data_IF_709746426769
#
_entry.id   IF_709746426769
#
_cell.length_a   1.000
_cell.length_b   1.000
_cell.length_c   1.000
_cell.angle_alpha   90.00
_cell.angle_beta   90.00
_cell.angle_gamma   90.00
#
_symmetry.space_group_name_H-M   'P 1'
#
loop_
_entity.id
_entity.type
_entity.pdbx_description
1 polymer ?
#
# COMPACT_ATOMS: atom_id res chain seq x y z
N UNK A 1 -4.12 -11.87 19.74
CA UNK A 1 -4.12 -11.72 18.45
C UNK A 1 -3.99 -9.81 18.34
N UNK A 2 -4.82 -9.30 19.15
CA UNK A 2 -4.24 -7.71 18.97
C UNK A 2 -3.10 -7.21 20.02
N UNK A 3 -2.13 -7.92 20.62
CA UNK A 3 -1.20 -8.00 21.15
C UNK A 3 -0.05 -8.11 20.14
N UNK A 4 -0.17 -9.37 19.41
CA UNK A 4 0.84 -10.01 18.94
C UNK A 4 0.84 -9.08 17.08
N UNK A 5 -0.37 -8.65 16.29
CA UNK A 5 -0.55 -6.82 15.98
C UNK A 5 0.42 -6.05 15.97
N UNK A 6 0.31 -5.55 17.41
CA UNK A 6 0.37 -4.73 17.84
C UNK A 6 2.46 -4.51 17.97
N UNK A 7 2.55 -5.87 18.59
CA UNK A 7 4.37 -5.93 18.45
C UNK A 7 4.76 -6.26 17.51
N UNK A 8 3.90 -6.65 16.18
CA UNK A 8 4.69 -7.15 14.82
C UNK A 8 4.64 -5.55 14.15
N UNK A 9 3.68 -4.36 14.88
CA UNK A 9 3.92 -3.37 14.07
C UNK A 9 4.96 -2.88 14.61
N UNK A 10 5.36 -3.30 15.53
CA UNK A 10 6.42 -2.54 16.63
C UNK A 10 7.72 -2.92 15.89
N UNK A 11 8.23 -4.08 15.90
CA UNK A 11 9.27 -4.66 15.16
C UNK A 11 9.36 -4.23 13.35
N UNK A 12 8.66 -4.31 12.68
CA UNK A 12 8.60 -3.88 11.60
C UNK A 12 9.04 -2.13 11.70
N UNK A 13 7.88 -1.31 12.31
CA UNK A 13 8.37 0.00 12.50
C UNK A 13 10.19 -0.13 12.71
N UNK A 14 10.96 -0.58 13.97
CA UNK A 14 11.88 -0.25 14.04
C UNK A 14 13.14 -0.90 13.00
N UNK A 15 12.32 -1.86 12.22
CA UNK A 15 13.39 -2.36 11.10
C UNK A 15 13.53 -1.68 10.57
N UNK A 16 12.46 -0.84 9.78
CA UNK A 16 12.36 0.22 8.59
C UNK A 16 13.14 1.17 8.90
N UNK A 17 12.65 1.59 9.97
CA UNK A 17 13.63 2.86 10.59
C UNK A 17 15.17 2.63 10.85
N UNK A 18 15.70 1.55 11.42
CA UNK A 18 17.09 1.42 11.00
C UNK A 18 17.74 0.70 10.23
N UNK A 19 17.05 0.57 8.55
CA UNK A 19 17.70 -0.43 7.62
C UNK A 19 17.37 0.93 6.59
N UNK A 20 16.70 1.88 6.41
CA UNK A 20 15.93 2.24 5.77
C UNK A 20 15.31 1.47 4.58
N UNK A 21 14.74 0.47 4.75
CA UNK A 21 14.09 -0.69 4.03
C UNK A 21 12.43 -0.09 3.74
N UNK A 22 11.98 -0.11 2.38
CA UNK A 22 10.61 0.11 2.23
C UNK A 22 10.40 1.60 2.86
N UNK A 23 11.44 2.42 2.61
CA UNK A 23 10.66 3.55 2.18
C UNK A 23 10.78 4.22 0.87
N UNK A 24 9.68 4.88 0.76
CA UNK A 24 9.37 5.43 -0.39
C UNK A 24 10.57 6.48 -1.22
N UNK A 25 10.64 5.74 -2.57
CA UNK A 25 11.80 6.43 -2.93
C UNK A 25 13.36 5.83 -2.90
N UNK A 26 13.42 4.84 -2.22
CA UNK A 26 14.86 4.14 -2.00
C UNK A 26 14.77 2.87 -2.77
N UNK A 27 16.17 2.35 -2.99
CA UNK A 27 16.61 1.37 -3.29
C UNK A 27 17.49 0.70 -2.37
N UNK A 28 17.60 1.38 -1.16
CA UNK A 28 17.97 0.67 -0.30
C UNK A 28 17.39 -0.65 -0.35
N UNK A 29 18.19 -1.94 -0.39
CA UNK A 29 17.63 -3.45 -0.01
C UNK A 29 18.91 -3.88 0.96
N UNK A 30 18.47 -3.86 2.10
CA UNK A 30 18.58 -4.84 2.86
C UNK A 30 18.76 -5.68 3.00
N UNK A 31 20.32 -6.66 2.48
CA UNK A 31 19.87 -8.61 2.43
C UNK A 31 19.52 -9.04 3.67
N UNK A 32 19.44 -10.44 4.01
CA UNK A 32 19.28 -11.40 4.70
C UNK A 32 17.43 -11.78 5.32
N UNK A 33 18.02 -12.97 6.05
CA UNK A 33 16.82 -13.88 6.77
C UNK A 33 15.73 -13.05 6.95
N UNK A 34 16.09 -11.56 8.11
CA UNK A 34 15.23 -10.78 8.58
C UNK A 34 14.22 -10.43 7.40
N UNK A 35 14.88 -9.77 6.54
CA UNK A 35 14.04 -9.45 5.22
C UNK A 35 13.12 -10.05 4.99
N UNK A 36 12.79 -11.63 4.73
CA UNK A 36 12.77 -12.41 4.18
C UNK A 36 11.08 -12.87 4.78
N UNK A 37 11.54 -12.65 6.50
CA UNK A 37 9.88 -12.74 7.25
C UNK A 37 9.39 -10.96 6.73
N UNK A 38 10.03 -10.40 6.93
CA UNK A 38 8.70 -9.33 6.69
C UNK A 38 8.17 -9.27 5.22
N UNK A 39 8.79 -9.87 3.97
CA UNK A 39 8.45 -10.41 2.92
C UNK A 39 7.34 -10.96 3.09
N UNK A 40 7.47 -12.25 3.97
CA UNK A 40 5.97 -13.33 3.83
C UNK A 40 5.10 -12.69 4.75
N UNK A 41 5.17 -11.55 5.69
CA UNK A 41 4.53 -11.18 6.70
C UNK A 41 4.30 -9.80 6.64
N UNK A 42 3.43 -9.16 5.45
CA UNK A 42 2.73 -7.97 5.07
C UNK A 42 2.07 -7.45 6.29
N UNK A 43 3.01 -6.70 7.04
CA UNK A 43 2.56 -6.17 8.82
C UNK A 43 1.34 -5.18 8.04
N UNK A 44 1.78 -4.16 7.34
CA UNK A 44 1.02 -2.98 6.87
C UNK A 44 -0.80 -3.59 6.66
N UNK A 45 -0.96 -4.78 5.79
CA UNK A 45 -2.24 -4.65 5.07
C UNK A 45 -2.47 -5.83 6.50
N UNK A 46 -2.23 -6.93 7.33
CA UNK A 46 -2.63 -7.16 8.46
C UNK A 46 -3.07 -5.95 9.22
N UNK A 47 -2.64 -5.06 9.27
CA UNK A 47 -3.39 -4.12 10.25
C UNK A 47 -4.58 -3.70 9.90
N UNK A 48 -4.81 -3.74 8.60
CA UNK A 48 -5.63 -3.30 8.67
C UNK A 48 -7.04 -4.06 8.47
N UNK A 49 -6.95 -5.17 8.01
CA UNK A 49 -7.59 -6.58 8.24
C UNK A 49 -8.00 -6.94 9.40
N UNK A 50 -6.80 -6.48 10.45
CA UNK A 50 -6.85 -6.55 12.16
C UNK A 50 -7.99 -5.68 12.58
N UNK A 51 -7.98 -4.14 11.67
CA UNK A 51 -8.77 -2.95 12.24
C UNK A 51 -10.23 -3.33 12.14
N UNK A 52 -10.37 -3.66 10.56
CA UNK A 52 -11.42 -4.51 10.31
C UNK A 52 -12.41 -5.16 11.42
N UNK A 53 -11.83 -6.61 11.48
CA UNK A 53 -11.96 -7.48 12.29
C UNK A 53 -12.54 -7.06 13.98
N UNK A 54 -11.71 -6.37 14.40
CA UNK A 54 -11.20 -5.91 15.97
C UNK A 54 -12.26 -4.83 16.51
N UNK A 55 -12.88 -3.72 15.51
CA UNK A 55 -13.36 -2.63 15.99
C UNK A 55 -14.14 -2.73 16.43
N UNK A 56 -15.24 -3.53 16.69
CA UNK A 56 -16.80 -3.30 17.74
C UNK A 56 -15.67 -3.41 18.85
N UNK A 57 -15.00 -4.30 19.35
CA UNK A 57 -14.57 -4.79 20.55
C UNK A 57 -13.90 -3.42 21.30
N UNK A 58 -14.87 -3.05 22.52
CA UNK A 58 -14.28 -1.69 23.17
C UNK A 58 -13.39 -1.33 22.79
N UNK A 59 -12.78 -0.15 22.46
CA UNK A 59 -11.10 0.45 21.79
C UNK A 59 -10.58 -0.07 23.08
N UNK A 60 -9.44 -0.61 23.18
CA UNK A 60 -8.51 -0.97 23.87
C UNK A 60 -7.66 0.23 24.29
N UNK A 61 -6.99 0.41 24.82
CA UNK A 61 -5.77 1.46 25.00
C UNK A 61 -4.90 1.00 23.69
N UNK A 62 -4.90 -0.36 23.75
CA UNK A 62 -3.72 -0.98 22.90
C UNK A 62 -4.16 -0.84 21.52
N UNK A 63 -5.29 -0.87 21.17
CA UNK A 63 -5.95 -0.44 19.96
C UNK A 63 -5.63 0.62 19.15
N UNK A 64 -5.81 1.98 20.05
CA UNK A 64 -5.69 3.22 19.59
C UNK A 64 -3.34 3.03 19.62
N UNK A 65 -2.75 2.67 20.36
CA UNK A 65 -1.61 2.93 20.44
C UNK A 65 -0.87 2.03 18.60
N UNK A 66 -2.01 0.93 18.64
CA UNK A 66 -1.90 0.13 17.24
C UNK A 66 -1.55 1.01 15.89
N UNK A 67 -3.07 2.12 16.16
CA UNK A 67 -2.91 2.83 14.77
C UNK A 67 -1.93 4.24 15.31
N UNK A 68 -1.36 4.95 16.38
CA UNK A 68 -0.47 5.50 16.51
C UNK A 68 0.93 4.90 15.73
N UNK A 69 1.43 3.97 16.53
CA UNK A 69 2.68 3.16 15.87
C UNK A 69 2.42 3.03 14.17
N UNK A 70 1.01 2.72 13.60
CA UNK A 70 0.83 2.43 12.46
C UNK A 70 1.48 3.86 11.42
N UNK A 71 0.66 4.56 11.83
CA UNK A 71 0.95 6.24 11.14
C UNK A 71 2.35 6.32 10.99
N UNK A 72 2.54 6.51 12.99
CA UNK A 72 4.21 6.68 12.76
C UNK A 72 5.37 6.04 11.72
N UNK A 73 5.02 4.72 11.38
CA UNK A 73 6.10 4.26 10.76
C UNK A 73 5.56 3.91 9.11
N UNK A 74 4.12 4.62 9.05
CA UNK A 74 3.89 4.77 7.76
C UNK A 74 4.33 6.23 7.26
N UNK A 75 4.58 7.48 8.42
CA UNK A 75 5.19 8.75 8.20
C UNK A 75 6.81 8.68 8.01
N UNK A 76 7.31 7.89 8.87
CA UNK A 76 8.59 7.31 8.80
C UNK A 76 9.14 6.92 7.01
N UNK A 77 8.77 5.97 6.69
CA UNK A 77 8.56 5.27 5.84
C UNK A 77 8.01 6.13 3.77
N UNK A 78 7.26 7.26 4.63
CA UNK A 78 6.85 8.51 3.34
C UNK A 78 5.71 7.79 2.93
N UNK A 79 5.13 6.39 3.28
CA UNK A 79 3.90 6.34 2.79
C UNK A 79 2.60 6.60 3.59
N UNK A 80 2.26 8.08 3.77
CA UNK A 80 1.37 8.58 3.79
C UNK A 80 0.06 8.26 3.21
N UNK A 81 -0.06 7.88 2.42
CA UNK A 81 -1.09 7.76 1.01
C UNK A 81 -1.90 6.71 1.99
N UNK A 82 -0.96 6.01 2.48
CA UNK A 82 -2.10 4.58 2.96
C UNK A 82 -2.62 4.90 4.14
N UNK A 83 -2.30 6.00 5.05
CA UNK A 83 -2.75 6.37 5.84
C UNK A 83 -4.43 6.81 5.35
N UNK A 84 -4.26 7.58 4.48
CA UNK A 84 -5.89 8.18 4.02
C UNK A 84 -6.94 7.59 3.58
N UNK A 85 -6.06 5.81 3.38
CA UNK A 85 -6.98 4.92 3.24
C UNK A 85 -7.92 4.04 4.64
N UNK A 86 -7.06 4.24 5.64
CA UNK A 86 -7.59 4.29 6.95
C UNK A 86 -8.59 5.32 7.30
N UNK A 87 -8.60 6.75 6.70
CA UNK A 87 -9.46 7.77 7.05
C UNK A 87 -10.49 7.74 6.63
N UNK A 88 -10.76 7.06 4.93
CA UNK A 88 -11.30 6.73 4.00
C UNK A 88 -12.84 5.43 4.57
N UNK A 89 -11.64 4.34 5.20
CA UNK A 89 -12.37 3.53 5.71
C UNK A 89 -13.47 4.15 6.94
N UNK A 90 -12.92 4.86 7.84
CA UNK A 90 -13.36 5.64 8.80
C UNK A 90 -14.78 6.84 8.44
N UNK A 91 -14.47 7.25 7.57
CA UNK A 91 -15.56 8.19 6.69
C UNK A 91 -16.65 7.32 5.87
N UNK A 92 -16.66 6.19 5.32
CA UNK A 92 -17.18 4.87 4.72
C UNK A 92 -18.24 4.60 6.24
N UNK A 93 -17.31 3.86 7.11
CA UNK A 93 -18.48 3.77 8.49
C UNK A 93 -19.15 5.18 8.90
N UNK A 94 -18.19 5.93 9.35
CA UNK A 94 -19.32 6.92 9.63
C UNK A 94 -20.47 7.34 9.17
N UNK A 95 -20.59 7.80 8.08
CA UNK A 95 -21.84 7.88 6.72
C UNK A 95 -22.72 6.19 6.88
N UNK A 96 -21.84 5.07 6.63
CA UNK A 96 -22.93 4.31 7.13
C UNK A 96 -23.66 4.29 8.59
N UNK A 97 -23.20 4.39 9.13
CA UNK A 97 -23.64 4.87 10.66
C UNK A 97 -24.84 5.57 10.95
N UNK A 98 -25.10 6.74 9.87
CA UNK A 98 -26.19 7.89 9.76
C UNK A 98 -26.37 8.46 10.87
N UNK A 99 -24.44 8.71 11.14
CA UNK A 99 -24.54 10.15 12.03
C UNK A 99 -24.78 11.32 11.22
N UNK A 100 -25.47 11.82 11.90
CA UNK A 100 -25.49 13.96 11.34
C UNK A 100 -24.24 14.31 11.25
N UNK A 101 -23.75 14.95 10.52
CA UNK A 101 -22.45 15.84 10.23
C UNK A 101 -22.41 16.88 11.52
N UNK A 102 -22.01 16.70 12.17
CA UNK A 102 -21.83 17.97 13.35
C UNK A 102 -20.44 18.97 12.58
N UNK A 103 -21.28 20.25 12.32
CA UNK A 103 -20.58 21.60 12.03
C UNK A 103 -19.07 21.56 12.42
N UNK A 104 -18.51 21.13 13.99
CA UNK A 104 -17.32 20.09 14.35
C UNK A 104 -16.01 19.53 13.17
N UNK A 105 -17.00 18.89 12.62
CA UNK A 105 -15.97 17.69 11.38
C UNK A 105 -15.58 18.27 10.36
N UNK A 106 -16.92 19.14 9.85
CA UNK A 106 -16.79 20.36 8.73
C UNK A 106 -15.13 21.21 8.90
N UNK A 107 -15.55 22.28 10.07
CA UNK A 107 -14.34 22.39 10.67
C UNK A 107 -13.03 21.92 10.76
N UNK A 108 -13.17 20.69 11.35
CA UNK A 108 -11.91 20.22 11.24
C UNK A 108 -11.29 19.50 9.67
N UNK A 109 -12.26 19.18 8.57
CA UNK A 109 -12.03 18.75 6.83
C UNK A 109 -10.77 19.59 6.74
N UNK A 110 -11.75 21.01 7.04
CA UNK A 110 -11.51 22.68 6.57
C UNK A 110 -9.91 23.15 6.87
N UNK A 111 -9.80 22.63 8.24
CA UNK A 111 -8.71 22.45 9.38
C UNK A 111 -7.65 21.85 8.34
N UNK A 112 -7.61 20.43 7.94
CA UNK A 112 -6.61 19.37 7.69
C UNK A 112 -6.57 19.80 6.36
N UNK A 113 -7.23 20.23 5.10
CA UNK A 113 -7.38 20.70 4.06
C UNK A 113 -6.41 21.94 4.09
N UNK A 114 -6.09 22.72 4.78
CA UNK A 114 -5.00 23.38 5.03
C UNK A 114 -3.56 23.15 5.49
N UNK A 115 -3.88 22.52 6.16
CA UNK A 115 -2.81 21.91 6.88
C UNK A 115 -1.89 21.03 6.11
N UNK A 116 -2.69 19.87 5.24
CA UNK A 116 -2.43 19.01 3.73
C UNK A 116 -0.86 19.51 3.50
N UNK A 117 -1.29 20.80 2.84
CA UNK A 117 -0.25 21.29 2.26
C UNK A 117 1.04 21.04 2.72
N UNK A 118 1.38 21.78 4.03
CA UNK A 118 2.55 21.39 5.15
C UNK A 118 2.75 20.26 5.49
N UNK A 119 2.08 19.66 5.74
CA UNK A 119 2.06 18.39 6.27
C UNK A 119 3.22 17.63 5.15
N UNK A 120 2.16 17.75 3.42
CA UNK A 120 3.04 17.27 2.39
C UNK A 120 4.52 17.70 1.89
N UNK A 121 4.43 18.94 1.81
CA UNK A 121 6.04 19.33 1.62
C UNK A 121 7.16 18.95 3.01
N UNK A 122 6.68 18.97 4.48
CA UNK A 122 7.53 18.70 5.12
C UNK A 122 7.90 16.97 5.31
N UNK A 123 6.62 16.06 5.09
CA UNK A 123 6.89 14.84 4.88
C UNK A 123 8.07 14.70 3.24
N UNK A 124 8.42 15.52 2.12
CA UNK A 124 9.29 15.30 1.33
C UNK A 124 10.49 16.07 2.22
N UNK A 125 10.61 17.15 2.36
CA UNK A 125 11.72 17.93 3.14
C UNK A 125 12.24 16.66 4.35
N UNK A 126 11.55 16.25 5.40
CA UNK A 126 11.97 15.70 6.61
C UNK A 126 12.63 14.73 5.88
N UNK A 127 11.85 13.78 4.91
CA UNK A 127 12.70 12.29 4.27
C UNK A 127 13.75 12.91 3.70
N UNK A 128 14.41 13.88 2.60
CA UNK A 128 15.30 14.29 2.18
C UNK A 128 16.79 14.71 3.74
N UNK A 129 15.79 15.41 4.59
CA UNK A 129 17.00 16.00 5.34
C UNK A 129 17.61 14.90 6.53
N UNK A 130 16.66 13.73 6.85
CA UNK A 130 16.68 13.38 8.10
C UNK A 130 18.18 12.47 7.15
N UNK A 131 17.69 11.88 6.10
CA UNK A 131 19.12 10.84 5.70
C UNK A 131 20.02 11.49 5.15
N UNK A 132 19.82 12.60 5.03
CA UNK A 132 21.58 13.59 4.47
C UNK A 132 22.19 14.38 5.47
N UNK A 133 21.11 14.93 6.77
CA UNK A 133 21.64 16.01 7.47
C UNK A 133 21.13 15.64 9.00
N UNK A 134 20.38 14.75 9.14
CA UNK A 134 19.86 13.98 10.47
C UNK A 134 19.21 14.95 11.33
N UNK A 135 18.58 14.89 12.31
CA UNK A 135 18.03 15.78 13.06
C UNK A 135 17.89 17.44 13.44
N UNK A 136 19.47 17.94 13.02
CA UNK A 136 19.45 18.92 12.69
C UNK A 136 18.87 19.54 11.32
N UNK A 137 18.77 19.23 10.60
CA UNK A 137 18.57 19.52 9.31
C UNK A 137 17.01 19.41 9.12
N UNK A 138 16.25 18.85 10.06
CA UNK A 138 15.03 18.13 10.23
C UNK A 138 14.49 19.95 10.62
N UNK A 139 15.08 20.01 11.85
CA UNK A 139 15.11 21.83 12.38
C UNK A 139 15.21 22.86 11.98
N UNK A 140 16.44 23.14 11.11
CA UNK A 140 16.58 24.24 10.00
C UNK A 140 14.81 23.99 9.31
N UNK A 141 14.75 22.79 8.91
CA UNK A 141 13.52 22.97 7.69
C UNK A 141 12.37 23.56 8.56
N UNK A 142 11.43 23.14 9.54
CA UNK A 142 10.74 23.52 10.27
C UNK A 142 11.10 24.61 10.87
N UNK A 143 11.90 25.38 10.96
CA UNK A 143 12.27 27.07 11.16
C UNK A 143 11.51 28.07 10.52
N UNK A 144 12.21 27.26 8.69
CA UNK A 144 11.96 27.77 7.31
C UNK A 144 11.24 27.39 6.52
N UNK A 145 9.97 27.10 6.77
CA UNK A 145 8.95 26.33 5.70
C UNK A 145 8.37 27.58 4.60
N UNK A 146 8.80 27.64 3.87
CA UNK A 146 7.98 28.64 2.76
C UNK A 146 6.26 28.13 2.41
N UNK A 147 5.04 28.76 3.05
CA UNK A 147 4.25 28.24 2.96
C UNK A 147 3.87 28.60 1.79
N UNK A 148 3.83 29.28 0.76
CA UNK A 148 3.76 29.35 -0.33
C UNK A 148 4.48 28.38 -1.34
N UNK A 149 5.32 28.15 -1.59
CA UNK A 149 5.93 27.21 -2.23
C UNK A 149 5.40 26.15 -1.56
N UNK A 150 5.36 25.89 -0.77
CA UNK A 150 4.44 24.51 -0.10
C UNK A 150 3.15 24.10 -0.93
N UNK A 151 2.27 25.29 -0.94
CA UNK A 151 1.20 25.08 -1.72
C UNK A 151 1.39 24.98 -3.10
N UNK A 152 2.03 25.66 -3.48
CA UNK A 152 2.20 25.26 -5.17
C UNK A 152 2.80 23.82 -5.57
N UNK A 153 3.59 23.53 -4.86
CA UNK A 153 4.38 21.62 -4.63
C UNK A 153 2.94 21.06 -4.40
N UNK A 154 2.23 21.37 -3.68
CA UNK A 154 1.05 20.64 -3.52
C UNK A 154 -0.22 20.33 -4.18
N UNK A 155 -0.33 21.69 -5.02
CA UNK A 155 -1.21 21.64 -6.45
C UNK A 155 -0.60 21.19 -7.37
N UNK A 156 0.80 21.59 -8.00
CA UNK A 156 0.95 21.03 -9.29
C UNK A 156 1.33 19.23 -8.46
N UNK A 157 1.79 18.81 -7.59
CA UNK A 157 1.96 17.40 -7.41
C UNK A 157 0.28 16.92 -7.27
N UNK A 158 -0.93 17.50 -6.86
CA UNK A 158 -2.03 16.89 -6.94
C UNK A 158 -2.28 16.44 -8.28
N UNK A 159 -2.09 18.44 -8.87
CA UNK A 159 -2.54 18.10 -10.24
C UNK A 159 -2.23 17.30 -11.69
N UNK A 160 -0.72 17.12 -11.33
CA UNK A 160 0.24 15.95 -11.89
C UNK A 160 -0.73 14.26 -11.82
N UNK A 161 -1.27 14.24 -10.18
CA UNK A 161 -2.07 12.90 -10.37
C UNK A 161 -3.20 12.64 -10.63
N UNK A 162 -3.84 13.54 -11.55
CA UNK A 162 -4.59 13.65 -12.23
C UNK A 162 -5.06 13.19 -13.89
N UNK A 163 -3.37 12.75 -14.21
CA UNK A 163 -3.15 12.41 -15.19
C UNK A 163 -2.92 10.74 -15.62
N UNK A 164 -4.29 10.28 -14.58
CA UNK A 164 -4.58 9.01 -15.08
C UNK A 164 -5.24 8.81 -16.43
N UNK A 165 -6.07 9.41 -17.10
CA UNK A 165 -6.35 9.28 -18.22
C UNK A 165 -5.25 9.32 -19.35
N UNK A 166 -4.74 10.67 -19.52
CA UNK A 166 -3.57 10.48 -20.13
C UNK A 166 -2.69 9.51 -20.33
N UNK A 167 -2.38 8.30 -19.01
CA UNK A 167 -1.35 7.54 -19.40
C UNK A 167 -2.25 6.33 -20.15
N UNK A 168 -3.65 5.87 -20.10
CA UNK A 168 -4.24 5.36 -20.56
C UNK A 168 -3.78 5.63 -22.62
N UNK A 169 -4.05 6.65 -22.52
CA UNK A 169 -4.23 7.03 -24.39
C UNK A 169 -3.00 6.67 -24.73
N UNK A 170 -1.60 7.16 -24.16
CA UNK A 170 -0.21 7.21 -24.17
C UNK A 170 -0.39 5.93 -24.18
N UNK A 171 -1.02 4.43 -23.36
CA UNK A 171 -0.36 3.52 -23.42
C UNK A 171 -1.02 2.76 -24.83
N UNK A 172 -2.30 2.93 -25.08
CA UNK A 172 -3.32 2.55 -26.64
C UNK A 172 -2.18 3.22 -27.94
N UNK A 173 -1.92 4.13 -27.52
CA UNK A 173 -1.14 5.31 -28.46
C UNK A 173 0.35 4.24 -29.53
N UNK A 174 0.97 3.87 -28.06
CA UNK A 174 1.87 2.91 -27.91
C UNK A 174 2.34 1.68 -27.65
N UNK A 175 0.50 1.10 -28.00
CA UNK A 175 0.50 -0.33 -27.85
C UNK A 175 1.22 -1.53 -28.20
N UNK A 176 1.61 -1.46 -29.47
CA UNK A 176 2.29 -2.11 -30.87
C UNK A 176 3.88 -2.20 -30.23
N UNK A 177 4.47 -1.51 -29.80
CA UNK A 177 5.72 -0.94 -29.48
C UNK A 177 5.91 -1.76 -27.58
N UNK A 178 5.01 -1.38 -26.59
CA UNK A 178 5.12 -1.62 -25.42
C UNK A 178 4.76 -3.50 -25.70
N UNK A 179 3.98 -3.61 -26.61
CA UNK A 179 3.80 -5.71 -26.59
C UNK A 179 4.68 -5.88 -27.13
N UNK A 180 6.06 -5.45 -28.19
CA UNK A 180 7.28 -6.18 -27.81
C UNK A 180 8.05 -6.16 -26.98
N UNK A 181 8.05 -4.84 -26.12
CA UNK A 181 8.73 -5.55 -24.63
C UNK A 181 8.80 -6.12 -23.67
N UNK A 182 6.73 -6.46 -23.47
CA UNK A 182 6.43 -7.71 -22.94
C UNK A 182 6.76 -8.79 -23.22
N UNK A 183 6.75 -9.01 -24.64
CA UNK A 183 6.73 -10.47 -25.59
C UNK A 183 8.43 -10.65 -25.87
N UNK A 184 9.27 -9.66 -25.14
CA UNK A 184 10.46 -10.20 -24.95
C UNK A 184 11.75 -10.64 -23.71
N UNK A 185 10.17 -10.55 -22.26
CA UNK A 185 10.18 -10.28 -21.55
C UNK A 185 11.69 -9.50 -20.41
N UNK A 186 11.58 -8.36 -21.49
CA UNK A 186 12.25 -7.29 -20.90
C UNK A 186 11.42 -6.43 -19.85
N UNK A 187 9.63 -6.61 -20.35
CA UNK A 187 8.93 -5.69 -19.34
C UNK A 187 7.78 -7.29 -18.79
N UNK A 188 7.58 -6.97 -17.56
CA UNK A 188 7.09 -7.61 -16.59
C UNK A 188 5.33 -7.98 -17.31
N UNK A 189 5.14 -8.40 -17.53
CA UNK A 189 3.42 -8.95 -17.71
C UNK A 189 2.57 -8.77 -16.50
N UNK A 190 1.58 -8.42 -16.70
CA UNK A 190 0.37 -8.15 -15.39
C UNK A 190 0.46 -9.16 -14.71
N UNK A 191 0.70 -10.85 -14.86
CA UNK A 191 0.76 -12.06 -13.90
C UNK A 191 1.92 -12.01 -13.44
N UNK A 192 2.85 -11.34 -13.15
CA UNK A 192 4.35 -10.80 -12.67
C UNK A 192 4.59 -9.81 -12.24
N UNK A 193 3.64 -9.16 -12.23
CA UNK A 193 3.33 -7.69 -11.30
C UNK A 193 3.31 -8.01 -9.92
N UNK A 194 4.53 -6.91 -9.21
CA UNK A 194 4.42 -7.45 -7.61
C UNK A 194 5.18 -8.08 -6.88
N UNK A 195 5.62 -7.57 -5.58
CA UNK A 195 6.70 -8.06 -4.84
C UNK A 195 6.72 -9.32 -4.30
N UNK A 196 5.63 -9.99 -4.92
CA UNK A 196 5.43 -11.61 -4.19
C UNK A 196 5.34 -12.26 -4.99
N UNK A 197 5.03 -12.17 -6.69
CA UNK A 197 5.06 -12.64 -7.64
C UNK A 197 6.51 -13.02 -7.93
N UNK A 198 7.44 -12.05 -8.29
CA UNK A 198 8.64 -11.31 -8.41
C UNK A 198 9.58 -12.47 -7.56
N UNK A 199 9.63 -12.47 -6.21
CA UNK A 199 9.91 -13.62 -5.12
C UNK A 199 10.13 -14.48 -5.82
N UNK A 200 9.08 -15.09 -6.02
CA UNK A 200 8.15 -16.68 -6.26
C UNK A 200 9.57 -16.50 -7.84
N UNK A 201 9.02 -15.84 -8.60
CA UNK A 201 9.28 -15.51 -9.61
C UNK A 201 11.55 -16.14 -10.41
N UNK A 202 12.26 -15.23 -8.91
CA UNK A 202 13.60 -15.63 -8.50
C UNK A 202 13.78 -16.59 -7.54
N UNK A 203 12.94 -16.65 -6.95
CA UNK A 203 12.85 -18.17 -6.45
C UNK A 203 13.46 -19.51 -7.24
N UNK A 204 12.31 -19.14 -8.36
CA UNK A 204 12.28 -20.32 -9.34
C UNK A 204 13.68 -19.96 -10.35
N UNK A 205 14.54 -19.57 -10.34
CA UNK A 205 15.40 -18.96 -11.48
C UNK A 205 14.34 -18.47 -12.38
N UNK A 206 13.72 -18.15 -12.48
CA UNK A 206 12.64 -16.74 -13.73
C UNK A 206 13.46 -15.40 -13.09
N UNK A 207 13.54 -14.70 -14.78
CA UNK A 207 13.21 -13.12 -14.95
C UNK A 207 12.18 -12.78 -15.38
N UNK A 208 11.33 -12.22 -14.82
CA UNK A 208 10.16 -11.70 -15.42
C UNK A 208 10.16 -10.32 -16.06
N UNK A 209 11.28 -9.82 -15.89
CA UNK A 209 11.24 -8.40 -16.40
C UNK A 209 11.37 -7.66 -15.65
N UNK A 210 11.40 -6.92 -16.41
CA UNK A 210 11.49 -5.01 -15.07
C UNK A 210 9.65 -4.82 -15.04
N UNK A 211 9.11 -4.34 -13.86
CA UNK A 211 8.28 -3.97 -13.73
C UNK A 211 7.55 -2.57 -14.78
N UNK A 212 6.06 -2.76 -15.03
CA UNK A 212 6.19 -2.09 -16.31
C UNK A 212 5.99 -0.46 -15.80
N UNK A 213 6.12 0.02 -14.89
CA UNK A 213 5.30 1.33 -14.01
C UNK A 213 6.71 2.51 -13.80
N UNK A 214 7.62 1.12 -13.25
CA UNK A 214 9.20 1.58 -13.52
C UNK A 214 9.57 2.11 -14.86
N UNK A 215 9.93 0.94 -15.91
CA UNK A 215 10.12 1.02 -17.14
C UNK A 215 9.14 2.13 -17.51
N UNK A 216 8.29 2.45 -17.94
CA UNK A 216 7.89 3.84 -18.51
C UNK A 216 8.04 4.94 -18.06
N UNK A 217 8.56 5.03 -16.47
CA UNK A 217 9.21 6.18 -16.30
C UNK A 217 10.66 6.41 -16.25
N UNK A 218 11.35 5.31 -16.57
CA UNK A 218 13.30 5.34 -16.90
C UNK A 218 12.98 5.74 -18.34
N UNK A 219 12.16 5.37 -19.20
CA UNK A 219 12.01 5.27 -20.63
C UNK A 219 11.67 6.31 -21.55
N UNK A 220 10.21 6.43 -20.40
CA UNK A 220 10.03 7.96 -21.96
C UNK A 220 10.16 9.51 -21.27
N UNK A 221 10.23 9.33 -19.85
CA UNK A 221 10.51 10.73 -19.15
C UNK A 221 11.58 11.08 -18.70
N UNK A 222 12.67 10.04 -18.26
CA UNK A 222 14.60 10.23 -18.13
C UNK A 222 14.72 11.22 -17.37
N UNK A 223 14.15 11.06 -15.99
CA UNK A 223 14.37 11.74 -15.09
C UNK A 223 15.30 11.14 -14.47
N UNK A 224 16.52 11.78 -13.64
CA UNK A 224 17.20 11.46 -12.73
C UNK A 224 17.05 11.64 -11.11
N UNK A 225 15.92 12.13 -11.10
CA UNK A 225 15.88 12.46 -9.70
C UNK A 225 15.11 11.04 -9.25
N UNK A 226 15.84 10.73 -7.98
CA UNK A 226 16.00 9.40 -7.16
C UNK A 226 15.11 8.80 -6.75
N UNK A 227 13.86 9.86 -6.49
CA UNK A 227 12.50 9.24 -5.80
C UNK A 227 12.00 8.73 -6.97
N UNK A 228 11.92 7.19 -7.18
CA UNK A 228 11.26 6.12 -7.90
C UNK A 228 9.96 6.41 -8.00
N UNK A 229 9.51 7.40 -9.32
CA UNK A 229 8.11 7.87 -9.88
C UNK A 229 7.54 7.02 -10.27
N UNK A 230 6.37 6.53 -10.29
CA UNK A 230 5.81 5.69 -11.12
C UNK A 230 4.80 6.12 -12.15
N UNK A 231 5.03 5.94 -13.36
CA UNK A 231 3.91 5.99 -14.67
C UNK A 231 2.96 4.77 -14.40
N UNK A 232 1.45 5.45 -13.82
CA UNK A 232 0.75 4.22 -13.31
C UNK A 232 -0.01 4.05 -14.81
N UNK A 233 0.07 2.46 -14.91
CA UNK A 233 -1.05 1.77 -16.03
C UNK A 233 -2.03 1.29 -14.83
N UNK A 234 -2.83 1.82 -15.20
CA UNK A 234 -4.26 1.80 -14.69
C UNK A 234 -4.88 0.23 -15.59
N UNK A 235 -6.07 -0.54 -14.75
CA UNK A 235 -6.88 -1.35 -15.18
C UNK A 235 -6.75 -1.55 -16.92
N UNK A 236 -7.45 -0.73 -17.46
CA UNK A 236 -7.60 -0.32 -18.60
C UNK A 236 -6.29 -0.61 -19.76
N UNK A 237 -5.51 0.09 -19.04
CA UNK A 237 -3.87 -0.11 -19.52
C UNK A 237 -3.70 -1.45 -20.20
N UNK A 238 -3.58 -2.45 -19.50
CA UNK A 238 -3.33 -3.86 -19.60
C UNK A 238 -4.14 -4.27 -21.32
N UNK A 239 -5.64 -4.14 -21.17
CA UNK A 239 -6.26 -4.47 -22.40
C UNK A 239 -5.90 -4.13 -23.60
N UNK A 240 -5.09 -3.50 -23.85
CA UNK A 240 -4.57 -3.21 -25.04
C UNK A 240 -3.40 -3.56 -25.79
N UNK A 241 -2.56 -3.87 -24.86
CA UNK A 241 -0.78 -4.69 -24.80
C UNK A 241 -1.42 -6.02 -25.97
N UNK A 242 -2.56 -6.69 -26.33
CA UNK A 242 -2.67 -7.87 -27.53
C UNK A 242 -3.98 -8.70 -27.34
N UNK A 243 -4.13 -9.35 -28.17
CA UNK A 243 -5.72 -10.33 -28.36
C UNK A 243 -5.52 -10.36 -27.24
N UNK A 244 -4.20 -11.83 -26.88
CA UNK A 244 -4.43 -12.07 -25.79
C UNK A 244 -4.82 -11.87 -24.13
N UNK A 245 -3.91 -10.49 -23.82
CA UNK A 245 -4.11 -10.05 -23.02
C UNK A 245 -5.52 -9.71 -22.64
N UNK A 246 -6.36 -8.95 -23.66
CA UNK A 246 -7.77 -8.81 -23.57
C UNK A 246 -8.52 -9.78 -23.25
N UNK A 247 -8.55 -10.88 -23.28
CA UNK A 247 -9.12 -11.73 -22.76
C UNK A 247 -8.45 -12.33 -21.61
N UNK A 248 -7.11 -12.90 -20.83
CA UNK A 248 -6.47 -13.26 -20.33
C UNK A 248 -6.24 -12.69 -18.59
N UNK A 249 -6.23 -11.32 -19.19
CA UNK A 249 -6.34 -10.18 -18.06
C UNK A 249 -7.25 -9.69 -17.17
N UNK A 250 -8.80 -10.18 -17.89
CA UNK A 250 -10.39 -9.78 -17.27
C UNK A 250 -10.02 -11.06 -16.57
N UNK A 251 -9.90 -12.58 -16.72
CA UNK A 251 -9.82 -13.87 -16.28
C UNK A 251 -8.62 -13.91 -15.09
N UNK A 252 -7.67 -13.18 -14.87
CA UNK A 252 -7.13 -13.30 -13.65
C UNK A 252 -7.53 -12.11 -12.78
N UNK A 253 -7.64 -11.06 -13.56
CA UNK A 253 -8.46 -9.65 -12.37
C UNK A 253 -9.26 -10.01 -12.17
N UNK A 254 -10.28 -10.80 -12.30
CA UNK A 254 -11.57 -11.87 -11.76
C UNK A 254 -11.42 -12.92 -10.59
N UNK A 255 -10.62 -13.78 -11.08
CA UNK A 255 -10.05 -14.89 -10.14
C UNK A 255 -9.63 -14.05 -9.01
N UNK A 256 -8.48 -13.29 -8.87
CA UNK A 256 -7.85 -13.12 -7.70
C UNK A 256 -9.00 -11.85 -6.96
N UNK A 257 -9.86 -11.28 -7.88
CA UNK A 257 -10.72 -10.68 -6.73
C UNK A 257 -11.73 -11.82 -6.53
N UNK A 258 -12.29 -12.91 -6.70
CA UNK A 258 -13.27 -13.91 -6.40
C UNK A 258 -12.27 -14.67 -5.02
N UNK A 259 -11.02 -15.02 -5.55
CA UNK A 259 -10.00 -15.00 -4.17
C UNK A 259 -10.29 -14.37 -3.10
N UNK A 260 -9.92 -13.51 -3.00
CA UNK A 260 -9.87 -12.33 -1.91
C UNK A 260 -11.10 -11.91 -1.37
N UNK A 261 -12.65 -12.14 -2.04
CA UNK A 261 -13.60 -11.80 -1.49
C UNK A 261 -13.95 -13.25 -0.95
N UNK A 262 -13.61 -14.59 -1.57
CA UNK A 262 -14.25 -15.86 -0.59
C UNK A 262 -13.05 -15.57 0.71
N UNK A 263 -12.33 -15.33 0.71
CA UNK A 263 -10.91 -15.20 2.33
C UNK A 263 -11.60 -14.14 3.25
N UNK A 264 -12.04 -13.13 2.84
CA UNK A 264 -12.39 -12.31 3.38
C UNK A 264 -13.63 -12.43 3.87
N UNK A 265 -14.62 -12.69 3.13
CA UNK A 265 -16.00 -13.49 3.62
C UNK A 265 -15.64 -14.37 4.80
N UNK A 266 -14.67 -15.85 4.68
CA UNK A 266 -14.41 -16.10 5.51
C UNK A 266 -14.02 -16.14 6.48
N UNK A 267 -12.98 -15.23 6.60
CA UNK A 267 -12.08 -13.99 7.66
C UNK A 267 -12.79 -13.40 8.75
N UNK A 268 -14.04 -12.42 8.18
CA UNK A 268 -14.25 -11.74 8.74
C UNK A 268 -15.97 -11.09 8.29
N UNK A 269 -16.35 -12.08 7.79
CA UNK A 269 -17.29 -11.42 7.14
C UNK A 269 -17.62 -10.59 6.17
N UNK A 270 -19.02 -9.51 6.50
CA UNK A 270 -19.08 -8.16 5.51
C UNK A 270 -18.27 -7.38 5.98
N UNK A 271 -17.76 -6.82 6.99
CA UNK A 271 -16.84 -5.89 7.42
C UNK A 271 -15.33 -6.29 6.72
N UNK A 272 -15.02 -7.11 6.73
CA UNK A 272 -13.35 -7.58 5.44
C UNK A 272 -13.89 -7.38 3.99
N UNK A 273 -15.07 -8.20 3.33
CA UNK A 273 -15.64 -7.81 2.29
C UNK A 273 -15.66 -6.30 1.71
N UNK A 274 -15.98 -5.38 3.08
CA UNK A 274 -16.24 -4.34 2.54
C UNK A 274 -14.52 -3.58 2.48
N UNK A 275 -13.45 -4.01 3.35
CA UNK A 275 -12.37 -3.62 3.28
C UNK A 275 -11.83 -3.91 1.72
N UNK A 276 -12.29 -5.18 1.66
CA UNK A 276 -11.76 -5.89 0.29
C UNK A 276 -12.24 -4.95 -0.87
N UNK A 277 -13.46 -4.55 -1.08
CA UNK A 277 -13.96 -3.52 -1.96
C UNK A 277 -13.55 -2.40 -1.65
N UNK A 278 -12.69 -1.43 -0.88
CA UNK A 278 -11.79 -0.63 -0.64
C UNK A 278 -11.02 -0.69 -1.47
N UNK A 279 -10.37 -1.84 -0.76
CA UNK A 279 -9.19 -1.82 -2.01
C UNK A 279 -8.70 -2.26 -3.21
N UNK A 280 -10.28 -3.16 -3.87
CA UNK A 280 -10.07 -3.14 -5.00
C UNK A 280 -10.35 -1.99 -5.75
N UNK A 281 -11.08 -1.03 -4.99
CA UNK A 281 -11.01 0.26 -5.63
C UNK A 281 -9.90 1.27 -5.78
N UNK A 282 -9.22 1.10 -5.04
CA UNK A 282 -8.00 1.88 -4.92
C UNK A 282 -6.58 1.04 -5.47
N UNK A 283 -6.95 0.13 -5.41
CA UNK A 283 -5.75 -0.65 -5.95
C UNK A 283 -5.34 -1.25 -7.17
N UNK A 284 -6.78 -1.89 -7.90
CA UNK A 284 -6.84 -2.88 -8.90
C UNK A 284 -7.32 -1.55 -10.10
N UNK A 285 -8.05 -0.80 -9.98
CA UNK A 285 -8.70 0.05 -10.67
C UNK A 285 -7.28 1.36 -10.87
N UNK A 286 -6.79 1.46 -10.46
CA UNK A 286 -5.57 2.63 -10.29
C UNK A 286 -4.21 2.11 -10.61
N UNK A 287 -4.32 0.34 -11.09
CA UNK A 287 -3.24 -0.34 -11.37
C UNK A 287 -1.80 -0.74 -10.74
N UNK A 288 -2.24 -0.60 -9.23
CA UNK A 288 -1.66 -0.86 -8.06
C UNK A 288 -1.59 -2.71 -7.85
N UNK A 289 -1.54 -3.14 -8.47
CA UNK A 289 -1.19 -4.70 -8.59
C UNK A 289 -0.95 -5.29 -7.37
N UNK A 290 0.51 -4.70 -7.14
CA UNK A 290 1.53 -5.22 -6.22
C UNK A 290 0.50 -4.71 -4.93
N UNK A 291 0.33 -3.98 -4.39
CA UNK A 291 -0.59 -3.21 -3.36
C UNK A 291 -1.57 -4.29 -3.11
N UNK A 292 -2.34 -4.43 -4.11
CA UNK A 292 -3.63 -5.48 -3.88
C UNK A 292 -2.93 -7.20 -3.97
N UNK A 293 -2.15 -7.49 -4.61
CA UNK A 293 -1.78 -8.69 -4.27
C UNK A 293 -0.81 -9.00 -3.35
N UNK A 294 -0.21 -8.16 -2.61
CA UNK A 294 0.43 -7.80 -0.69
C UNK A 294 -0.46 -8.09 0.01
N UNK A 295 -1.89 -7.53 -0.51
CA UNK A 295 -3.16 -7.20 0.40
C UNK A 295 -4.06 -8.82 0.48
N UNK A 296 -4.42 -9.56 -0.71
CA UNK A 296 -4.56 -11.14 -0.96
C UNK A 296 -3.36 -11.66 -0.22
N UNK A 297 -2.13 -11.87 -0.06
CA UNK A 297 -1.22 -12.23 0.76
C UNK A 297 -1.67 -11.80 2.11
N UNK A 298 -1.80 -11.22 2.46
CA UNK A 298 -2.02 -10.47 4.12
C UNK A 298 -3.39 -11.50 4.39
N UNK A 299 -4.30 -11.97 3.65
CA UNK A 299 -5.75 -12.47 3.40
C UNK A 299 -4.87 -13.75 4.50
N UNK A 300 -4.36 -14.21 2.95
CA UNK A 300 -3.72 -15.85 3.37
C UNK A 300 -2.83 -16.11 4.62
N UNK A 301 -2.28 -15.03 4.93
CA UNK A 301 -1.01 -14.79 6.12
C UNK A 301 -2.24 -14.94 7.40
N UNK A 302 -3.23 -13.95 7.02
CA UNK A 302 -4.29 -13.83 8.23
C UNK A 302 -4.82 -15.21 8.45
N UNK A 303 -5.25 -16.05 7.70
CA UNK A 303 -5.64 -17.01 7.49
C UNK A 303 -4.98 -18.39 8.01
N UNK A 304 -3.88 -18.35 7.91
CA UNK A 304 -2.72 -19.17 8.70
C UNK A 304 -2.87 -18.83 10.19
N UNK A 305 -2.38 -17.63 10.60
CA UNK A 305 -2.47 -16.75 12.05
C UNK A 305 -3.50 -17.80 12.82
N UNK A 306 -5.02 -17.77 12.27
CA UNK A 306 -6.22 -17.86 12.38
C UNK A 306 -6.50 -19.31 12.57
N UNK A 307 -6.30 -20.28 11.81
CA UNK A 307 -6.08 -21.29 12.05
C UNK A 307 -5.26 -22.06 12.84
N UNK A 308 -4.17 -21.55 13.18
CA UNK A 308 -3.03 -21.69 14.14
C UNK A 308 -3.28 -22.01 15.53
N UNK A 309 -3.87 -20.42 15.56
CA UNK A 309 -4.22 -19.79 17.11
C UNK A 309 -5.53 -20.70 17.53
N UNK A 310 -6.49 -21.26 16.23
CA UNK A 310 -7.61 -22.01 16.83
C UNK A 310 -7.16 -24.15 17.74
N UNK A 311 -6.09 -23.95 16.64
CA UNK A 311 -5.36 -25.28 17.01
C UNK A 311 -4.53 -25.03 18.23
N UNK A 312 -3.85 -24.15 18.62
CA UNK A 312 -3.49 -24.13 19.96
C UNK A 312 -4.57 -24.12 21.00
N UNK A 313 -5.69 -23.37 21.00
CA UNK A 313 -7.00 -22.94 21.65
C UNK A 313 -7.36 -24.49 21.92
N UNK A 314 -7.61 -25.37 21.45
CA UNK A 314 -8.27 -26.85 21.12
C UNK A 314 -6.78 -27.75 22.10
N UNK A 315 -6.07 -27.42 22.09
CA UNK A 315 -5.33 -28.29 23.11
C UNK A 315 -4.92 -27.82 23.99
N UNK A 316 -5.06 -26.76 24.78
CA UNK A 316 -5.33 -25.88 25.90
C UNK A 316 -6.70 -26.36 26.26
N UNK A 317 -7.73 -26.35 25.72
CA UNK A 317 -8.76 -27.13 26.71
C UNK A 317 -9.19 -28.69 26.72
N UNK A 318 -8.20 -29.25 25.43
CA UNK A 318 -8.02 -30.54 26.24
C UNK A 318 -7.59 -31.01 27.27
N UNK A 319 -5.81 -30.20 27.48
CA UNK A 319 -5.24 -30.59 28.40
C UNK A 319 -5.97 -30.11 29.94
N UNK A 320 -6.84 -29.08 29.78
CA UNK A 320 -7.70 -28.80 31.05
C UNK A 320 -8.74 -29.52 31.52
N UNK A 321 -8.84 -30.68 30.49
CA UNK A 321 -10.40 -31.19 30.69
C UNK A 321 -9.41 -33.11 31.31
N UNK A 322 -7.88 -32.74 31.31
CA UNK A 322 -7.20 -34.03 32.11
C UNK A 322 -7.03 -34.37 33.23
#
# INVERSE_FOLDING_TARGET
MLISCFFFQILFAVFNISTGSNAAGTDFQTGGVIRLLWLFLPVDYLFYIYYFVGREKKVSKIYLANVVIFILSMLSRGWLGWTLVLLYAELCFFFYSQKKIKIKYLILLFFLLIVAPLAFSLKIQLRADLYSSGIGGVISTLSNIDYIQSYNNFIAGFLSRIQQLSNIVFFYDHQQELYKFVSSDIVSNYAWEGLPQQTVAKLLGLDPGVDMHIFLYSHYISSTSEAVTTLQVGFISWLFLGTLSSVFYPLFVFAIICISLFLSKKLGGEKLCALTWIMIFLSIMCGWYNAYLVYMQALITFYFIMGFLNLITLEKTKINHT
#
